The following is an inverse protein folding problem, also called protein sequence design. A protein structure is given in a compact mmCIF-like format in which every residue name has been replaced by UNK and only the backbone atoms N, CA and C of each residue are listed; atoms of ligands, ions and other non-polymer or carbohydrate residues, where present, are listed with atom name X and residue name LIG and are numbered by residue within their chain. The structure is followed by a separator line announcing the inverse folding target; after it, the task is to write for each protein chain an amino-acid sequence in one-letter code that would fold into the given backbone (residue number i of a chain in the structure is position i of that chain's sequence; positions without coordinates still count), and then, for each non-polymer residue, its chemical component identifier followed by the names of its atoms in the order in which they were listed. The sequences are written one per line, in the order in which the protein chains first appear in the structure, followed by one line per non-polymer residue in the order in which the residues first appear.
data_IF_547244582918
#
_entry.id   IF_547244582918
#
_cell.length_a   1.000
_cell.length_b   1.000
_cell.length_c   1.000
_cell.angle_alpha   90.00
_cell.angle_beta   90.00
_cell.angle_gamma   90.00
#
_symmetry.space_group_name_H-M   'P 1'
#
loop_
_entity.id
_entity.type
_entity.pdbx_description
1 polymer ?
#
# COMPACT_ATOMS: atom_id res chain seq x y z
N UNK A 1 -31.41 -11.18 -8.45
CA UNK A 1 -30.36 -11.59 -7.68
C UNK A 1 -29.74 -12.63 -8.69
N UNK A 2 -28.73 -12.66 -9.38
CA UNK A 2 -28.24 -13.90 -10.44
C UNK A 2 -27.87 -14.87 -9.59
N UNK A 3 -27.39 -16.47 -10.29
CA UNK A 3 -26.93 -17.68 -9.67
C UNK A 3 -25.47 -17.38 -8.52
N UNK A 4 -24.69 -17.10 -9.41
CA UNK A 4 -23.45 -16.70 -8.71
C UNK A 4 -23.82 -15.85 -6.95
N UNK A 5 -24.53 -14.75 -7.18
CA UNK A 5 -24.95 -13.79 -5.79
C UNK A 5 -25.10 -14.99 -4.94
N UNK A 6 -26.25 -15.81 -5.29
CA UNK A 6 -26.95 -16.69 -4.69
C UNK A 6 -25.96 -17.99 -3.90
N UNK A 7 -25.18 -18.46 -5.15
CA UNK A 7 -23.80 -18.75 -3.80
C UNK A 7 -23.09 -18.28 -3.04
N UNK A 8 -22.33 -17.10 -3.75
CA UNK A 8 -21.47 -16.37 -3.25
C UNK A 8 -22.21 -16.16 -1.38
N UNK A 9 -23.22 -15.69 -1.53
CA UNK A 9 -24.12 -15.57 -0.61
C UNK A 9 -24.36 -16.22 0.85
N UNK A 10 -24.28 -17.82 -0.06
CA UNK A 10 -24.29 -19.00 0.84
C UNK A 10 -22.87 -19.24 1.60
N UNK A 11 -21.74 -18.91 0.78
CA UNK A 11 -20.54 -19.23 1.23
C UNK A 11 -20.13 -18.10 2.06
N UNK A 12 -20.31 -17.30 2.10
CA UNK A 12 -20.43 -16.21 3.02
C UNK A 12 -20.90 -16.23 4.19
N UNK A 13 -22.37 -16.70 4.39
CA UNK A 13 -23.42 -17.18 5.65
C UNK A 13 -22.28 -18.48 6.43
N UNK A 14 -21.90 -19.23 5.44
CA UNK A 14 -20.81 -20.17 6.07
C UNK A 14 -19.92 -19.74 7.30
N UNK A 15 -19.13 -19.09 6.17
CA UNK A 15 -17.70 -18.39 6.52
C UNK A 15 -18.01 -17.27 8.26
N UNK A 16 -19.52 -16.79 7.97
CA UNK A 16 -20.09 -16.43 9.28
C UNK A 16 -20.25 -16.87 10.48
N UNK A 17 -20.98 -18.11 9.86
CA UNK A 17 -21.98 -19.15 10.78
C UNK A 17 -20.90 -19.78 11.89
N UNK A 18 -19.19 -20.35 11.01
CA UNK A 18 -18.19 -20.92 11.21
C UNK A 18 -17.38 -19.61 12.74
N UNK A 19 -17.55 -18.65 12.22
CA UNK A 19 -16.65 -17.30 12.90
C UNK A 19 -15.42 -17.13 12.63
N UNK A 20 -15.65 -17.53 10.87
CA UNK A 20 -13.90 -17.27 10.50
C UNK A 20 -14.00 -15.84 9.65
N UNK A 21 -15.29 -15.05 9.59
CA UNK A 21 -15.44 -13.94 9.14
C UNK A 21 -14.67 -12.82 9.64
N UNK A 22 -13.60 -12.16 9.29
CA UNK A 22 -12.50 -11.04 9.19
C UNK A 22 -13.71 -9.74 9.17
N UNK A 23 -14.02 -8.83 10.24
CA UNK A 23 -14.41 -7.50 10.00
C UNK A 23 -13.06 -6.91 9.70
N UNK A 24 -13.16 -5.84 8.90
CA UNK A 24 -12.00 -4.95 8.25
C UNK A 24 -11.93 -3.85 9.24
N UNK A 25 -11.08 -3.14 10.07
CA UNK A 25 -11.62 -1.89 10.78
C UNK A 25 -10.87 -0.80 9.20
N UNK A 26 -11.93 0.23 9.69
CA UNK A 26 -11.72 1.58 8.45
C UNK A 26 -10.75 2.28 9.44
N UNK A 27 -9.90 2.68 8.89
CA UNK A 27 -8.78 3.46 9.28
C UNK A 27 -8.64 5.06 8.31
N UNK A 28 -8.98 5.94 9.12
CA UNK A 28 -8.84 7.38 8.91
C UNK A 28 -7.81 8.24 9.02
N UNK A 29 -6.86 7.55 9.34
CA UNK A 29 -5.44 8.61 9.27
C UNK A 29 -3.81 7.89 8.34
N UNK A 30 -3.00 8.67 7.84
CA UNK A 30 -2.05 7.81 7.96
C UNK A 30 -1.62 6.58 8.44
N UNK A 31 -0.98 5.70 7.91
CA UNK A 31 -0.52 5.10 8.76
C UNK A 31 0.73 5.12 9.70
N UNK A 32 0.73 4.82 11.09
CA UNK A 32 1.63 5.60 12.17
C UNK A 32 1.52 4.34 13.26
N UNK A 33 2.61 4.71 14.23
CA UNK A 33 2.61 3.95 15.00
C UNK A 33 1.43 4.50 16.54
N UNK A 34 0.61 5.57 16.13
CA UNK A 34 -0.70 6.02 16.30
C UNK A 34 -1.59 6.24 15.23
N UNK A 35 -2.93 5.50 14.89
CA UNK A 35 -3.72 5.64 14.23
C UNK A 35 -5.29 6.04 14.23
N UNK A 36 -5.77 6.84 13.70
CA UNK A 36 -7.34 6.63 14.02
C UNK A 36 -8.32 5.85 13.32
N UNK A 37 -9.04 5.72 14.17
CA UNK A 37 -9.84 4.60 13.76
C UNK A 37 -11.55 5.20 13.03
N UNK A 38 -12.69 4.33 13.13
CA UNK A 38 -13.99 4.87 13.10
C UNK A 38 -14.38 5.72 14.34
N UNK A 39 -15.24 6.89 14.56
CA UNK A 39 -15.62 7.64 15.31
C UNK A 39 -13.91 8.26 16.20
N UNK A 40 -13.52 8.99 15.74
CA UNK A 40 -12.20 9.43 15.97
C UNK A 40 -11.53 9.13 16.61
N UNK A 41 -11.64 7.55 17.53
CA UNK A 41 -10.61 6.26 18.30
C UNK A 41 -9.67 6.69 17.64
N UNK A 42 -8.62 7.10 18.70
CA UNK A 42 -7.16 6.74 18.22
C UNK A 42 -6.65 5.53 19.25
N UNK A 43 -6.09 4.74 18.27
CA UNK A 43 -5.29 3.11 18.67
C UNK A 43 -4.03 2.90 18.51
N UNK A 44 -2.97 2.27 19.20
CA UNK A 44 -1.71 2.23 19.10
C UNK A 44 -1.74 0.85 18.09
N UNK A 45 -1.01 1.51 16.88
CA UNK A 45 -0.54 0.21 15.33
C UNK A 45 0.44 -0.83 16.05
N UNK A 46 -0.16 -2.17 16.25
CA UNK A 46 1.18 -2.90 16.62
C UNK A 46 1.23 -3.94 15.40
N UNK A 47 0.47 -3.77 14.07
CA UNK A 47 0.15 -4.79 12.79
C UNK A 47 0.52 -4.46 11.99
N UNK A 48 1.53 -2.84 11.53
CA UNK A 48 1.71 -2.59 10.59
C UNK A 48 2.97 -3.16 10.12
N UNK A 49 4.11 -3.34 8.82
CA UNK A 49 4.69 -3.48 8.27
C UNK A 49 6.06 -2.62 8.33
N UNK A 50 5.48 -1.52 9.14
CA UNK A 50 6.24 -0.03 8.80
C UNK A 50 7.11 -0.28 9.88
N UNK A 51 8.53 -1.04 9.67
CA UNK A 51 9.64 -1.18 10.83
C UNK A 51 9.94 0.16 11.11
N UNK A 52 10.48 0.38 9.95
CA UNK A 52 11.20 1.92 9.95
C UNK A 52 10.56 3.30 10.06
N UNK A 53 8.95 2.84 10.26
CA UNK A 53 8.14 4.62 10.37
C UNK A 53 8.77 5.38 9.30
N UNK A 54 9.06 4.83 7.81
CA UNK A 54 8.63 5.45 6.75
C UNK A 54 7.67 5.93 6.24
N UNK A 55 6.37 5.14 6.09
CA UNK A 55 5.58 5.22 5.44
C UNK A 55 4.29 6.64 4.95
N UNK A 56 4.60 7.37 6.21
CA UNK A 56 4.39 8.80 6.51
C UNK A 56 5.65 9.59 6.67
N UNK A 57 7.12 9.07 6.34
CA UNK A 57 8.01 9.93 6.57
C UNK A 57 7.92 11.42 5.64
N UNK A 58 8.18 12.67 5.87
CA UNK A 58 8.03 13.67 5.81
C UNK A 58 8.74 14.11 3.69
N UNK A 59 9.88 13.39 4.21
CA UNK A 59 10.87 13.46 3.37
C UNK A 59 10.46 12.42 1.90
N UNK A 60 9.94 11.53 1.93
CA UNK A 60 9.71 10.31 1.96
C UNK A 60 8.81 11.02 1.02
N UNK A 61 7.50 11.65 1.75
CA UNK A 61 6.16 11.91 1.29
C UNK A 61 6.86 13.41 -0.28
N UNK A 62 7.72 14.16 0.20
CA UNK A 62 7.99 15.05 -0.74
C UNK A 62 8.59 14.51 -1.78
N UNK A 63 9.69 13.50 -1.72
CA UNK A 63 10.14 12.86 -2.91
C UNK A 63 9.29 12.19 -3.57
N UNK A 64 8.36 11.65 -3.23
CA UNK A 64 7.20 10.78 -3.91
C UNK A 64 6.56 12.18 -5.11
N UNK A 65 5.80 13.25 -4.19
CA UNK A 65 5.78 14.17 -4.82
C UNK A 65 6.39 14.80 -6.26
N UNK A 66 7.31 15.01 -5.47
CA UNK A 66 8.53 15.53 -6.49
C UNK A 66 9.06 14.55 -7.77
N UNK A 67 8.98 13.39 -7.49
CA UNK A 67 8.88 12.21 -8.24
C UNK A 67 7.71 12.31 -9.64
N UNK A 68 6.11 12.30 -9.29
CA UNK A 68 5.19 12.41 -9.59
C UNK A 68 4.81 13.36 -10.67
N UNK A 69 5.54 14.79 -9.83
CA UNK A 69 5.29 15.89 -11.02
C UNK A 69 6.70 15.69 -12.00
N UNK A 70 7.32 15.19 -11.99
CA UNK A 70 8.76 15.39 -12.71
C UNK A 70 8.36 13.66 -13.51
N UNK A 71 7.77 12.64 -13.13
CA UNK A 71 7.95 11.69 -14.37
C UNK A 71 6.74 11.35 -14.44
N UNK A 72 5.64 11.93 -13.71
CA UNK A 72 4.33 11.13 -13.73
C UNK A 72 3.88 10.01 -12.99
N UNK A 73 2.52 9.68 -12.97
CA UNK A 73 2.05 8.56 -12.45
C UNK A 73 2.82 6.88 -12.43
N UNK A 74 3.05 6.84 -13.66
CA UNK A 74 3.52 5.64 -13.96
C UNK A 74 3.94 5.53 -15.47
N UNK A 75 4.76 4.73 -15.74
CA UNK A 75 5.10 4.38 -17.32
C UNK A 75 4.43 3.69 -18.73
N UNK A 76 3.18 3.28 -17.92
CA UNK A 76 1.94 2.95 -18.57
C UNK A 76 2.67 1.76 -20.13
N UNK A 77 3.67 1.35 -19.35
CA UNK A 77 4.05 0.18 -20.39
C UNK A 77 5.67 -0.23 -19.89
N UNK A 78 5.75 -1.56 -20.56
CA UNK A 78 7.04 -2.30 -19.86
C UNK A 78 8.87 -1.77 -20.83
N UNK A 79 9.72 -1.64 -19.80
CA UNK A 79 10.88 -0.64 -20.27
C UNK A 79 11.50 -0.96 -21.46
N UNK A 80 11.33 -1.93 -21.63
CA UNK A 80 12.37 -2.24 -23.07
C UNK A 80 11.74 -2.31 -24.13
N UNK A 81 9.94 -1.76 -24.46
CA UNK A 81 9.48 -1.31 -25.00
C UNK A 81 9.21 0.55 -25.33
N UNK A 82 9.35 0.92 -24.43
CA UNK A 82 9.20 2.66 -24.44
C UNK A 82 10.06 3.03 -23.65
N UNK A 83 11.14 2.42 -23.30
CA UNK A 83 12.36 3.05 -22.57
C UNK A 83 12.48 3.12 -20.93
N UNK A 84 13.66 3.19 -20.27
CA UNK A 84 13.80 3.14 -18.80
C UNK A 84 13.64 4.31 -18.83
N UNK A 85 12.92 5.01 -17.74
CA UNK A 85 13.02 6.28 -16.96
C UNK A 85 14.64 6.33 -16.37
N UNK A 86 14.78 7.85 -16.20
CA UNK A 86 16.56 8.18 -15.10
C UNK A 86 16.09 7.91 -13.88
N UNK A 87 14.95 7.82 -13.07
CA UNK A 87 14.98 7.35 -11.69
C UNK A 87 14.90 5.89 -11.69
N UNK A 88 14.66 5.31 -12.94
CA UNK A 88 15.22 3.89 -13.02
C UNK A 88 16.59 3.32 -12.71
N UNK A 89 17.45 3.75 -13.58
CA UNK A 89 18.84 3.69 -13.76
C UNK A 89 19.61 4.32 -12.73
N UNK A 90 19.28 5.75 -11.74
CA UNK A 90 19.93 6.31 -10.67
C UNK A 90 19.25 5.24 -9.76
N UNK A 91 18.05 4.92 -9.17
CA UNK A 91 17.63 3.89 -8.46
C UNK A 91 18.82 2.75 -8.36
N UNK A 92 18.69 2.01 -9.63
CA UNK A 92 19.34 1.00 -9.99
C UNK A 92 21.19 1.16 -9.31
N UNK A 93 21.81 2.05 -9.80
CA UNK A 93 23.32 2.46 -9.69
C UNK A 93 23.25 2.82 -7.76
N UNK A 94 22.58 3.28 -7.14
CA UNK A 94 22.97 3.75 -6.04
C UNK A 94 22.16 2.71 -5.48
N UNK A 95 21.26 1.37 -5.10
CA UNK A 95 21.07 0.09 -4.95
C UNK A 95 22.64 -0.75 -5.27
N UNK A 96 23.31 -0.55 -6.50
CA UNK A 96 24.79 -1.53 -6.52
C UNK A 96 25.68 -0.64 -5.52
N UNK A 97 25.78 0.30 -5.38
CA UNK A 97 26.86 0.88 -4.62
C UNK A 97 26.26 0.33 -3.21
N UNK A 98 25.12 0.92 -2.65
CA UNK A 98 25.26 0.31 -1.22
C UNK A 98 25.27 -1.16 -1.18
N UNK A 99 24.58 -1.98 -2.20
CA UNK A 99 25.08 -3.47 -1.63
C UNK A 99 26.42 -3.89 -2.08
N UNK A 100 26.96 -2.54 -2.47
CA UNK A 100 28.58 -3.30 -3.46
C UNK A 100 28.36 -4.94 -4.25
N UNK A 101 27.48 -4.64 -5.21
CA UNK A 101 27.34 -5.52 -6.04
C UNK A 101 27.43 -4.88 -7.70
#
# INVERSE_FOLDING_TARGET
MNELNKILQKELDLIKKNGLYKSERLIFSPQNSKITIKDNFEVLNFCSNNYLGLSNHPDILDAAIKGIKKYGFGLSSVRFICGTQSIHDELEKQLSIFLNK
#
